data_IF_316263352408
#
_entry.id   IF_316263352408
#
_cell.length_a   1.000
_cell.length_b   1.000
_cell.length_c   1.000
_cell.angle_alpha   90.00
_cell.angle_beta   90.00
_cell.angle_gamma   90.00
#
_symmetry.space_group_name_H-M   'P 1'
#
loop_
_entity.id
_entity.type
_entity.pdbx_description
1 polymer ?
#
# COMPACT_ATOMS: atom_id res chain seq x y z
N UNK A 1 28.57 2.68 0.03
CA UNK A 1 27.70 3.19 -0.42
C UNK A 1 27.77 4.00 -0.89
N UNK A 2 28.52 4.67 -2.23
CA UNK A 2 28.09 6.17 -2.78
C UNK A 2 26.81 6.36 -2.92
N UNK A 3 26.34 7.10 -3.82
CA UNK A 3 25.10 7.96 -4.02
C UNK A 3 24.66 7.37 -5.31
N UNK A 4 25.89 7.02 -6.39
CA UNK A 4 25.69 6.60 -7.86
C UNK A 4 24.76 5.27 -7.69
N UNK A 5 25.79 4.17 -6.71
CA UNK A 5 25.74 2.54 -6.39
C UNK A 5 23.95 2.59 -6.21
N UNK A 6 23.61 3.37 -5.07
CA UNK A 6 22.40 3.35 -4.44
C UNK A 6 21.32 3.88 -5.77
N UNK A 7 21.43 4.93 -6.68
CA UNK A 7 20.40 5.58 -7.58
C UNK A 7 20.41 4.46 -8.82
N UNK A 8 21.83 3.64 -9.08
CA UNK A 8 21.35 2.29 -9.78
C UNK A 8 21.30 1.31 -9.22
N UNK A 9 21.13 1.06 -8.28
CA UNK A 9 20.78 -0.70 -7.41
C UNK A 9 19.13 -0.36 -7.42
N UNK A 10 18.78 0.71 -7.28
CA UNK A 10 17.47 0.60 -7.00
C UNK A 10 16.58 1.16 -8.70
N UNK A 11 17.72 1.62 -9.61
CA UNK A 11 16.77 1.90 -11.15
C UNK A 11 16.28 3.33 -10.86
N UNK A 12 16.32 4.22 -9.97
CA UNK A 12 15.60 5.32 -9.12
C UNK A 12 15.69 6.45 -10.39
N UNK A 13 17.28 6.28 -11.01
CA UNK A 13 16.79 7.47 -11.68
C UNK A 13 15.73 7.36 -13.04
N UNK A 14 15.74 6.12 -13.67
CA UNK A 14 14.59 5.65 -14.59
C UNK A 14 13.47 5.55 -14.01
N UNK A 15 13.14 5.32 -12.82
CA UNK A 15 11.57 5.61 -12.01
C UNK A 15 11.25 6.90 -12.06
N UNK A 16 12.21 7.84 -11.75
CA UNK A 16 11.54 9.25 -11.55
C UNK A 16 11.17 9.94 -12.54
N UNK A 17 12.21 9.34 -13.83
CA UNK A 17 11.76 9.45 -15.47
C UNK A 17 10.59 9.54 -15.94
N UNK A 18 10.64 8.16 -15.94
CA UNK A 18 8.84 7.66 -15.97
C UNK A 18 7.75 8.60 -15.49
N UNK A 19 7.86 8.40 -13.69
CA UNK A 19 6.92 9.07 -13.21
C UNK A 19 6.58 10.63 -13.40
N UNK A 20 7.69 11.16 -13.99
CA UNK A 20 7.35 12.83 -14.43
C UNK A 20 7.14 12.60 -15.62
N UNK A 21 7.37 11.81 -16.86
CA UNK A 21 6.74 11.88 -18.19
C UNK A 21 5.38 11.68 -17.67
N UNK A 22 5.08 10.86 -16.93
CA UNK A 22 3.81 10.36 -16.59
C UNK A 22 2.81 11.44 -16.27
N UNK A 23 3.30 12.14 -15.65
CA UNK A 23 3.17 13.79 -14.92
C UNK A 23 2.58 14.62 -15.90
N UNK A 24 3.30 15.07 -16.74
CA UNK A 24 3.59 15.59 -17.78
C UNK A 24 2.05 15.34 -18.62
N UNK A 25 2.41 14.04 -19.34
CA UNK A 25 1.64 13.68 -20.47
C UNK A 25 -0.08 13.91 -20.05
N UNK A 26 -0.03 13.67 -18.39
CA UNK A 26 -1.69 13.57 -17.90
C UNK A 26 -2.03 14.93 -17.44
N UNK A 27 -1.12 16.40 -17.74
CA UNK A 27 -1.52 17.55 -17.84
C UNK A 27 -1.94 18.10 -16.30
N UNK A 28 -1.62 17.25 -15.76
CA UNK A 28 -2.36 17.74 -14.12
C UNK A 28 -1.93 18.76 -13.42
N UNK A 29 -3.11 18.80 -12.88
CA UNK A 29 -2.50 20.22 -12.29
C UNK A 29 -1.88 20.22 -10.90
N UNK A 30 -1.38 19.49 -10.29
CA UNK A 30 -0.58 18.97 -8.93
C UNK A 30 0.26 17.26 -9.43
N UNK A 31 1.16 17.79 -9.78
CA UNK A 31 1.91 16.61 -10.98
C UNK A 31 2.19 15.61 -9.12
N UNK A 32 2.82 16.62 -8.33
CA UNK A 32 3.13 15.38 -7.07
C UNK A 32 2.02 14.57 -6.54
N UNK A 33 0.94 14.86 -6.43
CA UNK A 33 -0.09 14.04 -5.87
C UNK A 33 -0.05 12.55 -7.23
N UNK A 34 0.33 13.17 -8.59
CA UNK A 34 0.23 12.34 -9.57
C UNK A 34 1.30 11.27 -9.52
N UNK A 35 2.35 11.42 -9.32
CA UNK A 35 3.35 10.98 -9.11
C UNK A 35 3.72 9.94 -7.77
N UNK A 36 2.74 10.42 -6.91
CA UNK A 36 2.55 9.52 -5.42
C UNK A 36 1.44 8.77 -6.09
N UNK A 37 0.06 9.09 -6.31
CA UNK A 37 -0.89 8.02 -7.04
C UNK A 37 -0.24 6.91 -7.82
N UNK A 38 0.44 7.12 -9.01
CA UNK A 38 1.19 6.37 -10.12
C UNK A 38 2.29 5.40 -9.51
N UNK A 39 2.83 5.95 -8.54
CA UNK A 39 3.83 4.46 -8.23
C UNK A 39 2.49 3.32 -6.89
N UNK A 40 3.01 2.30 -8.03
CA UNK A 40 2.32 1.32 -7.37
C UNK A 40 2.37 0.85 -6.05
N UNK A 41 1.14 0.62 -5.63
CA UNK A 41 1.01 -0.26 -3.90
C UNK A 41 2.45 -1.28 -3.67
N UNK A 42 2.76 -1.12 -2.67
CA UNK A 42 3.99 -2.26 -2.24
C UNK A 42 3.29 -2.56 -0.73
N UNK A 43 3.01 -3.76 -0.39
CA UNK A 43 2.95 -4.20 1.00
C UNK A 43 3.90 -4.21 1.77
N UNK A 44 4.16 -3.37 2.87
CA UNK A 44 5.18 -3.41 3.74
C UNK A 44 5.48 -4.00 5.01
N UNK A 45 3.81 -4.21 5.49
CA UNK A 45 3.62 -4.95 6.45
C UNK A 45 2.28 -5.10 6.65
N UNK A 46 2.08 -6.63 7.71
CA UNK A 46 0.61 -6.84 8.07
C UNK A 46 0.54 -6.64 9.25
N UNK A 47 -0.10 -6.73 9.95
CA UNK A 47 -0.62 -7.08 11.52
C UNK A 47 -1.69 -7.56 11.82
N UNK A 48 -2.47 -8.47 12.11
CA UNK A 48 -3.60 -9.19 12.65
C UNK A 48 -3.41 -9.62 13.67
N UNK A 49 -5.04 -8.60 14.41
CA UNK A 49 -5.59 -9.07 16.33
C UNK A 49 -6.72 -9.48 16.02
N UNK A 50 -6.97 -10.73 16.84
CA UNK A 50 -8.09 -10.59 17.56
C UNK A 50 -8.94 -9.59 17.72
N UNK A 51 -9.79 -9.83 17.42
CA UNK A 51 -10.94 -8.65 18.18
C UNK A 51 -12.32 -9.49 18.27
N UNK A 52 -13.53 -8.45 18.85
CA UNK A 52 -14.40 -9.33 19.20
C UNK A 52 -15.89 -8.59 18.00
N UNK A 53 -16.65 -9.38 17.98
CA UNK A 53 -17.74 -8.70 16.60
C UNK A 53 -18.73 -8.22 17.47
N UNK A 54 -20.22 -7.51 17.07
CA UNK A 54 -21.37 -7.45 17.94
C UNK A 54 -21.79 -8.35 19.02
N UNK A 55 -21.21 -9.84 18.61
CA UNK A 55 -22.25 -10.52 19.28
C UNK A 55 -21.48 -11.34 20.17
N UNK A 56 -19.90 -10.87 20.64
CA UNK A 56 -19.00 -10.98 21.13
C UNK A 56 -18.21 -12.40 20.62
N UNK A 57 -18.55 -12.74 19.41
CA UNK A 57 -17.55 -13.70 19.20
C UNK A 57 -16.09 -13.32 18.30
N UNK A 58 -15.00 -14.17 19.39
CA UNK A 58 -14.03 -13.88 18.42
C UNK A 58 -13.84 -13.74 16.84
N UNK A 59 -13.56 -12.84 16.06
CA UNK A 59 -12.88 -12.64 14.74
C UNK A 59 -11.74 -11.64 14.95
N UNK A 60 -11.16 -11.79 13.50
CA UNK A 60 -10.01 -11.04 12.98
C UNK A 60 -10.30 -10.01 12.48
N UNK A 61 -8.99 -8.78 12.77
CA UNK A 61 -8.79 -7.42 12.08
C UNK A 61 -7.88 -7.12 12.30
N UNK A 62 -7.52 -6.89 10.62
CA UNK A 62 -5.84 -6.46 10.23
C UNK A 62 -5.56 -5.31 9.76
N UNK A 63 -4.27 -4.53 9.92
CA UNK A 63 -3.55 -3.67 9.48
C UNK A 63 -3.04 -3.73 8.42
N UNK A 64 -3.18 -3.35 7.36
CA UNK A 64 -2.30 -3.60 6.24
C UNK A 64 -1.12 -2.27 5.83
N UNK A 65 -0.31 -2.27 5.87
CA UNK A 65 0.34 -0.90 5.66
C UNK A 65 0.98 -0.98 4.70
N UNK A 66 1.51 0.27 3.42
CA UNK A 66 1.42 0.37 2.08
C UNK A 66 2.63 1.63 1.90
N UNK A 67 3.49 1.53 1.06
CA UNK A 67 3.55 3.15 1.22
C UNK A 67 2.95 4.27 0.36
N UNK A 68 1.50 3.94 0.54
CA UNK A 68 0.15 5.02 0.20
C UNK A 68 -0.64 4.63 1.77
N UNK A 69 -0.14 4.27 3.07
CA UNK A 69 -0.91 4.41 3.99
C UNK A 69 -0.82 3.15 4.49
N UNK A 70 -1.79 3.46 5.80
CA UNK A 70 -2.73 1.74 6.29
C UNK A 70 -4.24 1.87 6.40
N UNK A 71 -4.18 0.63 6.17
CA UNK A 71 -5.92 0.47 5.87
C UNK A 71 -6.07 -0.56 6.59
N UNK A 72 -7.25 -0.77 7.15
CA UNK A 72 -7.66 -1.67 8.23
C UNK A 72 -8.66 -2.48 7.95
N UNK A 73 -8.96 -3.30 8.16
CA UNK A 73 -10.17 -4.62 7.65
C UNK A 73 -10.61 -5.93 8.58
N UNK A 74 -11.71 -5.59 9.08
CA UNK A 74 -12.06 -6.91 10.02
C UNK A 74 -13.49 -7.94 8.92
N UNK A 75 -12.76 -9.02 9.34
CA UNK A 75 -14.10 -10.19 8.73
C UNK A 75 -14.84 -10.29 9.59
N UNK A 76 -16.38 -10.59 9.35
CA UNK A 76 -17.65 -10.87 9.91
C UNK A 76 -17.17 -12.00 10.59
N UNK A 77 -17.59 -12.79 11.41
CA UNK A 77 -17.79 -13.78 11.73
C UNK A 77 -18.68 -14.54 11.19
N UNK A 78 -18.54 -15.74 10.75
CA UNK A 78 -19.14 -17.29 10.32
C UNK A 78 -20.07 -18.10 11.23
N UNK A 79 -20.57 -18.03 10.75
CA UNK A 79 -21.40 -19.51 10.85
C UNK A 79 -20.67 -20.78 10.85
N UNK A 80 -20.57 -21.99 11.37
CA UNK A 80 -19.92 -23.31 11.42
C UNK A 80 -20.97 -23.95 10.26
N UNK A 81 -20.82 -23.83 9.03
CA UNK A 81 -22.11 -24.72 8.20
C UNK A 81 -20.81 -25.54 7.59
N UNK A 82 -21.02 -26.87 8.22
CA UNK A 82 -20.28 -28.12 7.73
C UNK A 82 -19.96 -29.03 8.82
N UNK A 83 -21.22 -29.75 9.20
CA UNK A 83 -20.47 -30.93 9.62
C UNK A 83 -20.95 -32.23 8.02
#
# INVERSE_FOLDING_TARGET
MSVQEYLDKHVLSRKIEDAVNAAVRAKTSDPSNHMRKAVPSVITKVKARQILDSRGIPTVEVDLYTNKGMFRASAPSGAPSGM
#
